data_IF_064733627903
#
_entry.id   IF_064733627903
#
_cell.length_a   1.000
_cell.length_b   1.000
_cell.length_c   1.000
_cell.angle_alpha   90.00
_cell.angle_beta   90.00
_cell.angle_gamma   90.00
#
_symmetry.space_group_name_H-M   'P 1'
#
loop_
_entity.id
_entity.type
_entity.pdbx_description
1 polymer ?
#
# COMPACT_ATOMS: atom_id res chain seq x y z
N UNK A 1 8.32 8.48 5.96
CA UNK A 1 8.74 7.36 6.55
C UNK A 1 7.68 6.44 6.59
N UNK A 2 7.93 5.23 5.96
CA UNK A 2 7.00 3.77 6.73
C UNK A 2 7.05 3.43 7.83
N UNK A 3 6.10 2.51 8.73
CA UNK A 3 5.71 2.62 10.49
C UNK A 3 7.01 2.83 11.22
N UNK A 4 6.78 3.64 12.12
CA UNK A 4 7.28 3.70 13.15
C UNK A 4 6.58 2.77 13.87
N UNK A 5 6.57 1.17 14.43
CA UNK A 5 6.07 0.57 15.28
C UNK A 5 6.94 -0.74 15.83
N UNK A 6 6.83 -1.10 17.00
CA UNK A 6 6.92 -2.38 17.47
C UNK A 6 7.36 -3.51 16.66
N UNK A 7 8.40 -4.60 16.84
CA UNK A 7 8.29 -5.74 15.55
C UNK A 7 7.66 -6.54 16.25
N UNK A 8 6.40 -6.51 15.91
CA UNK A 8 6.02 -6.95 15.02
C UNK A 8 6.61 -7.99 13.75
N UNK A 9 5.75 -9.15 12.75
CA UNK A 9 6.35 -9.75 11.14
C UNK A 9 5.85 -8.61 10.55
N UNK A 10 5.40 -7.27 10.86
CA UNK A 10 5.40 -6.65 9.77
C UNK A 10 6.46 -5.13 9.94
N UNK A 11 6.96 -5.55 10.88
CA UNK A 11 8.30 -4.39 10.70
C UNK A 11 9.39 -5.11 10.36
N UNK A 12 9.48 -6.31 9.75
CA UNK A 12 10.31 -7.22 9.17
C UNK A 12 10.99 -6.32 7.65
N UNK A 13 12.53 -5.72 7.63
CA UNK A 13 13.20 -5.19 7.13
C UNK A 13 12.76 -5.10 5.74
N UNK A 14 12.49 -6.68 5.69
CA UNK A 14 12.43 -6.86 3.95
C UNK A 14 10.97 -6.19 3.36
N UNK A 15 9.69 -6.37 4.35
CA UNK A 15 8.63 -5.67 4.20
C UNK A 15 8.38 -4.08 4.19
N UNK A 16 9.77 -3.66 5.04
CA UNK A 16 9.98 -2.16 5.06
C UNK A 16 10.47 -1.64 3.70
N UNK A 17 11.29 -1.97 3.31
CA UNK A 17 12.49 -2.39 1.75
C UNK A 17 10.74 -2.30 1.11
N UNK A 18 10.18 -3.17 0.64
CA UNK A 18 9.40 -4.10 -0.18
C UNK A 18 8.64 -2.19 -0.12
N UNK A 19 7.78 -2.37 0.84
CA UNK A 19 6.57 -1.01 0.58
C UNK A 19 7.72 0.61 -0.07
N UNK A 20 8.48 0.55 0.81
CA UNK A 20 9.47 2.17 0.32
C UNK A 20 9.96 2.07 -0.90
N UNK A 21 9.89 0.92 -1.92
CA UNK A 21 10.21 0.61 -3.20
C UNK A 21 9.00 1.03 -3.90
N UNK A 22 7.84 0.04 -3.47
CA UNK A 22 6.73 0.28 -4.37
C UNK A 22 5.85 1.84 -3.92
N UNK A 23 5.60 2.20 -2.52
CA UNK A 23 4.80 3.30 -2.15
C UNK A 23 5.89 4.57 -1.66
N UNK A 24 5.05 5.76 -2.12
CA UNK A 24 5.83 7.12 -1.20
C UNK A 24 4.56 7.46 -0.42
N UNK A 25 4.46 8.44 0.28
CA UNK A 25 3.98 9.72 1.36
C UNK A 25 3.83 10.67 1.02
N UNK A 26 2.56 10.78 0.83
CA UNK A 26 2.76 12.88 0.07
C UNK A 26 1.44 13.04 0.88
N UNK A 27 2.25 14.12 1.77
CA UNK A 27 1.35 15.06 2.45
C UNK A 27 0.23 16.21 2.03
N UNK A 28 -0.91 15.83 2.03
CA UNK A 28 -2.20 16.96 1.59
C UNK A 28 -3.07 17.33 2.22
N UNK A 29 -3.21 18.43 2.74
CA UNK A 29 -3.94 19.53 3.69
C UNK A 29 -4.21 19.08 5.10
N UNK A 30 -2.68 18.22 5.63
CA UNK A 30 -2.45 17.55 6.95
C UNK A 30 -2.75 16.28 6.83
N UNK A 31 -3.08 15.55 6.06
CA UNK A 31 -3.30 14.22 5.54
C UNK A 31 -2.18 13.67 5.28
N UNK A 32 -1.11 12.47 5.42
CA UNK A 32 -0.39 11.45 5.07
C UNK A 32 -1.57 10.79 4.05
N UNK A 33 -0.76 10.57 2.88
CA UNK A 33 -1.13 9.87 1.67
C UNK A 33 -0.75 9.00 1.00
N UNK A 34 -0.96 7.93 1.38
CA UNK A 34 0.03 6.88 0.65
C UNK A 34 -0.64 6.59 -0.92
N UNK A 35 0.27 6.80 -2.00
CA UNK A 35 0.82 7.23 -3.37
C UNK A 35 1.13 6.07 -3.94
N UNK A 36 1.03 5.35 -5.00
CA UNK A 36 1.96 3.99 -5.84
C UNK A 36 3.28 5.04 -6.50
N UNK A 37 4.48 4.29 -6.10
CA UNK A 37 5.76 5.19 -6.74
C UNK A 37 5.69 5.36 -7.88
N UNK A 38 5.01 4.64 -8.69
CA UNK A 38 5.16 4.30 -10.06
C UNK A 38 4.25 4.85 -10.95
N UNK A 39 2.99 5.01 -10.69
CA UNK A 39 2.23 5.40 -11.09
C UNK A 39 1.72 7.06 -11.07
N UNK A 40 1.68 7.66 -9.30
CA UNK A 40 1.60 8.42 -8.38
C UNK A 40 0.01 8.74 -8.55
N UNK A 41 -0.34 7.70 -8.75
CA UNK A 41 -1.79 7.33 -8.36
C UNK A 41 -1.74 7.48 -6.51
N UNK A 42 -3.32 7.96 -5.81
CA UNK A 42 -3.28 8.16 -4.34
C UNK A 42 -3.87 6.29 -3.88
N UNK A 43 -3.58 5.97 -3.24
CA UNK A 43 -3.81 4.49 -2.99
C UNK A 43 -4.97 4.60 -1.81
N UNK A 44 -4.44 5.14 -0.90
CA UNK A 44 -5.33 5.63 0.58
C UNK A 44 -4.76 6.13 1.77
N UNK A 45 -5.45 6.72 2.51
CA UNK A 45 -4.62 7.03 3.70
C UNK A 45 -3.61 6.30 4.41
N UNK A 46 -2.31 6.93 5.12
CA UNK A 46 -1.26 6.34 5.48
C UNK A 46 -2.19 5.23 6.77
N UNK A 47 -2.75 5.71 7.59
CA UNK A 47 -3.53 4.82 8.82
C UNK A 47 -4.47 3.98 8.02
N UNK A 48 -4.64 3.70 7.04
CA UNK A 48 -5.78 2.66 6.61
C UNK A 48 -4.24 1.68 5.46
N UNK A 49 -3.42 1.85 5.42
CA UNK A 49 -2.26 1.48 4.16
C UNK A 49 -1.92 -0.49 4.56
N UNK A 50 -1.85 -0.43 5.97
CA UNK A 50 -1.23 -1.89 6.96
C UNK A 50 -2.75 -2.59 6.15
N UNK A 51 -3.95 -2.07 6.92
CA UNK A 51 -5.01 -2.91 6.41
C UNK A 51 -5.43 -3.44 5.08
N UNK A 52 -5.29 -2.26 3.84
CA UNK A 52 -5.40 -2.23 2.67
C UNK A 52 -4.35 -3.18 1.84
N UNK A 53 -2.83 -3.68 2.38
CA UNK A 53 -1.71 -4.50 1.87
C UNK A 53 -2.48 -5.95 2.42
N UNK A 54 -2.84 -5.66 3.83
CA UNK A 54 -3.30 -7.37 4.59
C UNK A 54 -4.35 -8.10 3.86
N UNK A 55 -5.92 -6.98 3.44
CA UNK A 55 -6.93 -7.41 2.37
C UNK A 55 -6.36 -7.74 1.35
N UNK A 56 -5.67 -7.19 0.75
CA UNK A 56 -4.85 -7.48 -0.65
C UNK A 56 -4.05 -8.84 -0.61
N UNK A 57 -3.08 -8.99 0.53
CA UNK A 57 -2.54 -10.43 0.63
C UNK A 57 -3.42 -11.63 0.98
N UNK A 58 -4.25 -11.70 1.85
CA UNK A 58 -5.55 -12.87 1.69
C UNK A 58 -6.30 -12.82 0.73
N UNK A 59 -6.73 -11.66 -0.04
CA UNK A 59 -7.44 -11.89 -1.54
C UNK A 59 -6.51 -12.88 -2.71
N UNK A 60 -4.97 -12.43 -2.53
CA UNK A 60 -4.44 -13.77 -3.66
C UNK A 60 -3.94 -14.28 -2.81
N UNK A 61 -4.78 -15.46 -1.86
CA UNK A 61 -4.55 -16.28 -0.95
C UNK A 61 -2.89 -16.79 -0.09
N UNK A 62 -2.21 -15.31 0.19
CA UNK A 62 -0.81 -15.63 0.51
C UNK A 62 0.29 -15.43 -0.60
N UNK A 63 -0.66 -15.56 -1.66
CA UNK A 63 0.61 -15.95 -3.12
C UNK A 63 1.84 -14.85 -3.36
N UNK A 64 2.36 -14.26 -2.08
CA UNK A 64 3.45 -13.65 -2.00
C UNK A 64 3.08 -12.12 -2.23
N UNK A 65 4.36 -10.84 -2.59
CA UNK A 65 4.27 -9.42 -2.27
C UNK A 65 4.25 -9.41 -3.69
N UNK A 66 4.48 -10.18 -4.89
CA UNK A 66 4.13 -9.35 -6.46
C UNK A 66 2.79 -9.33 -6.49
N UNK A 67 1.73 -10.62 -6.53
CA UNK A 67 0.96 -10.34 -6.75
C UNK A 67 -0.17 -9.91 -5.14
N UNK A 68 0.22 -9.45 -3.86
CA UNK A 68 -0.57 -9.02 -3.13
C UNK A 68 0.01 -7.29 -4.06
N UNK A 69 0.99 -7.08 -4.45
CA UNK A 69 1.36 -5.74 -5.08
C UNK A 69 0.39 -5.15 -6.24
N UNK A 70 0.09 -6.40 -6.94
CA UNK A 70 -0.68 -6.14 -8.42
C UNK A 70 -2.10 -6.07 -8.30
N UNK A 71 -2.26 -7.05 -7.52
CA UNK A 71 -3.73 -6.72 -6.65
C UNK A 71 -4.04 -5.41 -5.96
N UNK A 72 -3.20 -4.51 -5.38
CA UNK A 72 -3.58 -3.27 -4.54
C UNK A 72 -3.38 -2.26 -5.86
N UNK A 73 -2.81 -2.42 -6.96
CA UNK A 73 -3.04 -1.63 -7.94
C UNK A 73 -4.12 -1.85 -8.88
N UNK A 74 -4.31 -3.58 -9.08
CA UNK A 74 -5.97 -3.55 -10.19
C UNK A 74 -6.64 -2.39 -9.43
N UNK A 75 -7.16 -3.11 -7.94
CA UNK A 75 -8.40 -2.71 -7.02
C UNK A 75 -7.99 -0.83 -7.00
N UNK A 76 -6.84 -0.06 -7.07
CA UNK A 76 -6.79 1.05 -6.99
C UNK A 76 -7.30 1.81 -8.54
N UNK A 77 -6.98 0.86 -9.79
CA UNK A 77 -7.05 1.22 -10.87
C UNK A 77 -8.80 1.15 -11.31
N UNK A 78 -9.43 -0.14 -10.74
CA UNK A 78 -10.91 -0.21 -10.31
C UNK A 78 -11.92 0.97 -10.11
N UNK A 79 -11.24 1.45 -8.68
CA UNK A 79 -11.66 2.38 -8.28
C UNK A 79 -12.03 3.80 -8.88
N UNK A 80 -10.81 4.36 -9.72
CA UNK A 80 -10.80 5.37 -10.73
C UNK A 80 -11.43 5.24 -11.65
N UNK A 81 -12.13 3.95 -12.32
CA UNK A 81 -12.64 3.86 -14.08
C UNK A 81 -14.19 4.22 -13.06
N UNK A 82 -14.68 4.21 -12.26
CA UNK A 82 -16.10 3.79 -11.22
C UNK A 82 -16.87 5.29 -11.04
N UNK A 83 -15.33 6.44 -11.03
CA UNK A 83 -15.40 7.79 -10.67
C UNK A 83 -15.85 8.81 -11.97
N UNK A 84 -16.26 8.18 -13.32
CA UNK A 84 -16.41 8.85 -14.53
C UNK A 84 -17.40 8.79 -14.88
#
# INVERSE_FOLDING_TARGET
MLPKGTASELCCPRFMFWAKSHFNLLKIAGNDIVICAKSKKPVCVYEAFYKIIHEAHIAVAHGGREKTYSEIICSILLASSILR
#
